data_IF_685491119002
#
_entry.id   IF_685491119002
#
_cell.length_a   1.000
_cell.length_b   1.000
_cell.length_c   1.000
_cell.angle_alpha   90.00
_cell.angle_beta   90.00
_cell.angle_gamma   90.00
#
_symmetry.space_group_name_H-M   'P 1'
#
loop_
_entity.id
_entity.type
_entity.pdbx_description
1 polymer ?
#
# COMPACT_ATOMS: atom_id res chain seq x y z
N UNK A 1 14.24 -15.00 -14.42
CA UNK A 1 14.05 -15.03 -13.21
C UNK A 1 13.23 -13.91 -12.78
N UNK A 2 12.32 -14.50 -11.57
CA UNK A 2 12.03 -13.55 -10.82
C UNK A 2 12.05 -13.74 -9.42
N UNK A 3 12.18 -12.53 -9.12
CA UNK A 3 12.10 -12.71 -7.22
C UNK A 3 11.26 -11.75 -6.34
N UNK A 4 10.29 -12.21 -5.54
CA UNK A 4 9.30 -11.36 -4.78
C UNK A 4 10.08 -11.71 -3.33
N UNK A 5 10.03 -10.34 -2.87
CA UNK A 5 10.52 -10.50 -1.14
C UNK A 5 9.44 -9.97 -0.29
N UNK A 6 8.91 -9.89 0.88
CA UNK A 6 8.24 -9.32 1.77
C UNK A 6 9.25 -9.43 3.10
N UNK A 7 10.22 -8.87 3.92
CA UNK A 7 10.72 -8.91 5.08
C UNK A 7 11.75 -10.09 4.53
N UNK A 8 11.47 -10.94 5.37
CA UNK A 8 12.53 -12.69 5.21
C UNK A 8 11.43 -13.43 4.86
N UNK A 9 10.76 -13.52 4.48
CA UNK A 9 9.80 -14.60 3.23
C UNK A 9 10.71 -13.65 1.90
N UNK A 10 10.36 -15.07 0.64
CA UNK A 10 11.04 -14.66 -0.73
C UNK A 10 10.40 -15.56 -1.36
N UNK A 11 10.06 -15.73 -2.24
CA UNK A 11 9.50 -16.37 -3.56
C UNK A 11 10.34 -16.11 -4.87
N UNK A 12 11.72 -17.35 -5.51
CA UNK A 12 11.94 -17.27 -6.65
C UNK A 12 11.53 -18.04 -7.81
N UNK A 13 10.92 -17.14 -8.78
CA UNK A 13 10.14 -17.92 -9.96
C UNK A 13 11.30 -18.67 -11.13
N UNK A 14 11.14 -19.58 -11.30
CA UNK A 14 12.15 -19.81 -12.36
C UNK A 14 11.44 -20.99 -13.52
N UNK A 15 12.08 -21.11 -15.14
CA UNK A 15 10.93 -21.88 -15.61
C UNK A 15 11.73 -23.18 -15.97
N UNK A 16 12.70 -23.82 -15.67
CA UNK A 16 13.25 -25.00 -15.17
C UNK A 16 13.87 -25.56 -14.01
N UNK A 17 13.47 -26.85 -13.29
CA UNK A 17 13.86 -27.17 -12.43
C UNK A 17 15.74 -27.17 -12.10
N UNK A 18 16.48 -27.62 -12.97
CA UNK A 18 17.73 -27.02 -13.03
C UNK A 18 18.02 -26.35 -12.76
N UNK A 19 17.44 -25.10 -13.16
CA UNK A 19 17.46 -23.42 -12.37
C UNK A 19 17.13 -23.65 -10.99
N UNK A 20 16.15 -23.83 -10.86
CA UNK A 20 15.86 -23.66 -9.31
C UNK A 20 16.61 -24.43 -8.27
N UNK A 21 17.20 -25.60 -8.28
CA UNK A 21 18.21 -26.18 -8.03
C UNK A 21 19.78 -25.81 -7.91
N UNK A 22 20.21 -25.02 -8.95
CA UNK A 22 21.24 -24.24 -9.18
C UNK A 22 20.87 -22.93 -7.81
N UNK A 23 19.74 -22.14 -8.12
CA UNK A 23 19.53 -20.94 -7.16
C UNK A 23 19.06 -21.40 -5.66
N UNK A 24 18.54 -22.84 -5.83
CA UNK A 24 18.16 -22.79 -4.10
C UNK A 24 19.60 -23.41 -3.25
N UNK A 25 20.71 -23.99 -4.09
CA UNK A 25 22.64 -24.39 -3.87
C UNK A 25 22.56 -23.15 -3.09
N UNK A 26 22.39 -21.97 -4.51
CA UNK A 26 23.22 -20.91 -4.22
C UNK A 26 22.59 -19.30 -2.69
N UNK A 27 21.32 -19.61 -2.89
CA UNK A 27 20.71 -18.98 -1.96
C UNK A 27 20.62 -19.32 -0.81
N UNK A 28 20.87 -20.86 -0.56
CA UNK A 28 21.13 -21.74 0.95
C UNK A 28 22.83 -21.39 1.38
N UNK A 29 24.02 -21.24 0.32
CA UNK A 29 25.13 -21.32 0.80
C UNK A 29 25.58 -19.67 1.23
N UNK A 30 24.87 -18.64 1.01
CA UNK A 30 25.34 -17.19 0.79
C UNK A 30 24.96 -17.04 1.96
N UNK A 31 23.70 -17.36 2.74
CA UNK A 31 23.62 -16.59 3.90
C UNK A 31 24.16 -17.24 4.72
N UNK A 32 24.70 -18.72 4.77
CA UNK A 32 25.44 -19.50 5.47
C UNK A 32 27.01 -18.82 6.18
N UNK A 33 27.41 -18.73 4.88
CA UNK A 33 28.87 -18.54 4.63
C UNK A 33 29.03 -17.09 4.94
N UNK A 34 28.22 -16.40 4.78
CA UNK A 34 28.78 -14.52 4.36
C UNK A 34 27.89 -13.96 6.01
N UNK A 35 26.79 -14.07 6.42
CA UNK A 35 25.53 -13.78 7.36
C UNK A 35 25.63 -14.53 8.45
N UNK A 36 26.00 -16.08 8.44
CA UNK A 36 25.83 -17.33 9.71
C UNK A 36 24.77 -17.21 10.16
N UNK A 37 23.82 -17.28 9.15
CA UNK A 37 22.39 -17.26 9.26
C UNK A 37 21.68 -18.81 8.31
N UNK A 38 21.62 -20.03 9.38
CA UNK A 38 20.88 -21.08 8.44
C UNK A 38 19.49 -20.62 8.04
N UNK A 39 19.38 -21.25 6.71
CA UNK A 39 18.14 -21.53 6.25
C UNK A 39 17.15 -22.62 6.86
N UNK A 40 16.22 -22.11 7.01
CA UNK A 40 15.03 -23.26 7.43
C UNK A 40 14.84 -24.71 6.72
N UNK A 41 15.28 -25.76 6.54
CA UNK A 41 15.36 -26.66 5.38
C UNK A 41 13.85 -27.26 5.58
N UNK A 42 13.25 -27.09 6.76
CA UNK A 42 11.62 -27.53 6.80
C UNK A 42 10.65 -26.40 5.86
N UNK A 43 11.20 -24.74 5.60
CA UNK A 43 10.18 -24.22 5.39
C UNK A 43 10.98 -23.66 3.52
N UNK A 44 12.24 -24.27 3.40
CA UNK A 44 12.64 -23.74 2.13
C UNK A 44 12.75 -25.26 1.20
N UNK A 45 11.57 -25.23 0.13
CA UNK A 45 11.22 -25.97 -0.78
C UNK A 45 11.20 -25.92 -2.23
N UNK A 46 11.69 -26.43 -3.44
CA UNK A 46 11.74 -26.50 -4.67
C UNK A 46 10.09 -26.72 -4.87
N UNK A 47 9.09 -26.07 -5.45
CA UNK A 47 7.59 -26.99 -5.69
C UNK A 47 7.34 -26.43 -7.49
N UNK A 48 6.84 -27.46 -7.57
CA UNK A 48 6.41 -27.26 -8.90
C UNK A 48 5.18 -26.97 -8.93
N UNK A 49 4.89 -25.86 -9.37
CA UNK A 49 3.36 -24.97 -9.74
C UNK A 49 2.32 -25.60 -10.23
N UNK A 50 2.54 -26.58 -11.15
CA UNK A 50 2.05 -27.46 -12.09
C UNK A 50 1.44 -28.46 -11.90
N UNK A 51 2.10 -29.03 -10.57
CA UNK A 51 2.15 -29.97 -9.62
C UNK A 51 1.36 -30.04 -8.40
N UNK A 52 1.69 -29.12 -7.60
CA UNK A 52 1.54 -28.87 -6.35
C UNK A 52 1.51 -27.40 -6.15
N UNK A 53 0.84 -27.18 -5.32
CA UNK A 53 0.48 -25.39 -4.88
C UNK A 53 1.57 -25.29 -4.10
N UNK A 54 2.04 -23.78 -3.44
CA UNK A 54 2.93 -23.21 -2.40
C UNK A 54 2.27 -21.93 -2.00
N UNK A 55 2.34 -22.11 -0.78
CA UNK A 55 1.85 -20.93 -0.30
C UNK A 55 2.89 -19.69 0.02
N UNK A 56 2.32 -18.28 -0.10
CA UNK A 56 3.00 -17.29 0.29
C UNK A 56 2.22 -16.29 0.72
N UNK A 57 2.55 -15.58 1.86
CA UNK A 57 1.04 -14.73 2.63
C UNK A 57 -0.01 -15.03 2.94
N UNK A 58 -0.07 -16.35 3.71
CA UNK A 58 -1.30 -16.82 3.41
C UNK A 58 -1.89 -16.55 1.87
N UNK A 59 -1.65 -16.46 0.77
CA UNK A 59 -1.92 -17.14 -0.47
C UNK A 59 -1.30 -18.49 -1.41
N UNK A 60 -2.58 -19.56 -1.25
CA UNK A 60 -1.93 -20.75 -2.18
C UNK A 60 -1.58 -20.23 -3.72
N UNK A 61 -0.54 -20.62 -4.50
CA UNK A 61 -0.43 -20.07 -5.72
C UNK A 61 -0.16 -21.46 -6.45
N UNK A 62 -0.96 -21.64 -7.59
CA UNK A 62 -1.13 -22.91 -8.81
C UNK A 62 -1.12 -22.05 -9.72
N UNK A 63 -0.53 -23.44 -10.81
CA UNK A 63 -0.55 -23.37 -12.20
C UNK A 63 -1.76 -24.40 -12.67
N UNK A 64 -2.58 -23.94 -13.39
CA UNK A 64 -3.94 -24.65 -13.54
C UNK A 64 -3.85 -24.39 -15.26
N UNK A 65 -4.18 -26.02 -15.66
CA UNK A 65 -4.45 -26.00 -17.67
C UNK A 65 -5.59 -24.74 -17.14
N UNK A 66 -5.39 -24.08 -18.69
CA UNK A 66 -6.82 -22.90 -19.20
C UNK A 66 -6.53 -23.19 -20.60
N UNK A 67 -7.34 -24.57 -21.29
CA UNK A 67 -7.26 -25.03 -22.65
C UNK A 67 -5.60 -24.94 -23.33
N UNK A 68 -5.88 -24.49 -24.40
CA UNK A 68 -4.63 -24.59 -25.14
C UNK A 68 -4.12 -22.93 -25.88
N UNK A 69 -3.24 -22.73 -26.38
CA UNK A 69 -2.83 -21.84 -26.87
C UNK A 69 -2.83 -21.74 -28.25
N UNK A 70 -2.83 -20.69 -28.68
CA UNK A 70 -2.79 -20.61 -31.17
C UNK A 70 -1.86 -21.55 -31.19
N UNK A 71 -1.00 -22.16 -30.96
CA UNK A 71 -0.25 -23.07 -31.91
C UNK A 71 -0.52 -24.56 -31.26
N UNK A 72 -2.06 -24.61 -30.28
CA UNK A 72 -2.11 -25.78 -30.07
C UNK A 72 -1.12 -26.25 -28.62
N UNK A 73 -0.25 -26.01 -28.21
CA UNK A 73 0.39 -26.61 -26.85
C UNK A 73 -0.71 -26.37 -25.72
N UNK A 74 -0.09 -26.61 -24.56
CA UNK A 74 -1.01 -26.56 -23.18
C UNK A 74 -1.04 -25.24 -22.25
N UNK A 75 -1.86 -24.54 -22.49
CA UNK A 75 -1.42 -22.98 -21.71
C UNK A 75 -2.23 -23.23 -20.09
N UNK A 76 -1.10 -22.68 -19.61
CA UNK A 76 -1.01 -22.52 -17.91
C UNK A 76 -1.33 -21.48 -17.20
N UNK A 77 -2.36 -20.98 -16.34
CA UNK A 77 -2.36 -19.64 -15.77
C UNK A 77 -1.80 -19.86 -14.41
N UNK A 78 -1.49 -18.85 -13.82
CA UNK A 78 -1.38 -18.70 -12.64
C UNK A 78 -2.75 -18.58 -11.62
N UNK A 79 -2.39 -19.26 -10.98
CA UNK A 79 -4.09 -18.78 -9.95
C UNK A 79 -3.73 -18.99 -8.27
N UNK A 80 -4.37 -17.94 -8.07
CA UNK A 80 -4.11 -17.41 -6.44
C UNK A 80 -5.40 -18.15 -5.15
N UNK A 81 -5.55 -18.70 -4.58
CA UNK A 81 -6.47 -18.94 -3.58
C UNK A 81 -6.04 -18.49 -2.35
N UNK A 82 -6.55 -18.23 -1.46
CA UNK A 82 -6.47 -18.14 0.30
C UNK A 82 -5.83 -19.25 1.13
N UNK A 83 -4.91 -19.69 1.32
CA UNK A 83 -4.36 -20.63 2.18
C UNK A 83 -5.33 -21.41 2.65
N UNK A 84 -5.47 -22.58 3.15
CA UNK A 84 -6.00 -23.36 3.89
C UNK A 84 -6.10 -23.06 5.25
N UNK A 85 -4.83 -23.09 5.97
CA UNK A 85 -4.61 -21.97 7.23
C UNK A 85 -5.62 -21.46 7.69
N UNK A 86 -5.42 -20.45 6.37
CA UNK A 86 -5.85 -19.13 6.53
C UNK A 86 -7.40 -19.22 6.45
N UNK A 87 -7.68 -19.95 5.40
CA UNK A 87 -9.43 -20.34 5.93
C UNK A 87 -9.67 -21.02 6.81
N UNK A 88 -9.05 -21.87 7.51
CA UNK A 88 -9.83 -22.19 8.61
C UNK A 88 -9.78 -21.43 10.17
N UNK A 89 -8.78 -20.79 9.92
CA UNK A 89 -8.52 -19.12 11.03
C UNK A 89 -9.43 -18.66 10.85
N UNK A 90 -10.05 -17.85 9.59
CA UNK A 90 -11.24 -16.90 9.15
C UNK A 90 -12.63 -17.45 9.81
N UNK A 91 -12.22 -18.91 8.96
CA UNK A 91 -14.06 -19.36 9.72
C UNK A 91 -14.00 -19.79 11.18
N UNK A 92 -13.17 -20.00 11.86
CA UNK A 92 -13.10 -19.97 13.77
C UNK A 92 -13.26 -18.44 14.19
N UNK A 93 -12.74 -17.53 13.71
CA UNK A 93 -12.78 -16.72 14.44
C UNK A 93 -14.08 -15.61 13.57
N UNK A 94 -14.67 -15.99 12.78
CA UNK A 94 -15.95 -15.52 12.08
C UNK A 94 -17.27 -16.40 13.67
N UNK A 95 -16.79 -17.37 13.20
CA UNK A 95 -17.56 -18.77 14.39
C UNK A 95 -17.78 -18.29 15.86
N UNK A 96 -16.66 -17.26 16.17
CA UNK A 96 -16.56 -16.91 17.45
C UNK A 96 -17.15 -15.94 17.62
N UNK A 97 -17.04 -14.55 16.68
CA UNK A 97 -17.64 -13.83 16.90
C UNK A 97 -19.13 -14.08 16.77
N UNK A 98 -19.92 -14.20 15.86
CA UNK A 98 -21.35 -15.08 16.03
C UNK A 98 -22.00 -15.96 17.33
N UNK A 99 -20.83 -16.25 18.47
CA UNK A 99 -20.88 -16.49 19.31
C UNK A 99 -21.11 -15.49 20.74
N UNK A 100 -20.31 -14.65 20.41
CA UNK A 100 -20.42 -12.93 21.20
C UNK A 100 -21.98 -12.57 20.85
N UNK A 101 -21.88 -12.57 19.76
CA UNK A 101 -23.30 -12.06 19.13
C UNK A 101 -24.14 -12.89 19.78
N UNK A 102 -24.55 -14.18 20.09
CA UNK A 102 -25.44 -14.73 20.57
C UNK A 102 -25.61 -14.79 22.01
N UNK A 103 -24.43 -14.55 22.94
CA UNK A 103 -24.74 -14.04 24.12
C UNK A 103 -24.43 -12.34 24.69
N UNK A 104 -25.15 -11.79 23.63
CA UNK A 104 -24.86 -10.46 23.90
C UNK A 104 -25.83 -9.68 24.93
N UNK A 105 -25.54 -9.61 26.43
CA UNK A 105 -26.60 -9.46 27.31
C UNK A 105 -27.46 -8.39 27.19
N UNK A 106 -27.92 -7.66 25.77
CA UNK A 106 -28.39 -6.04 25.43
C UNK A 106 -28.18 -6.01 24.14
N UNK A 107 -29.15 -5.01 23.68
CA UNK A 107 -28.89 -4.47 22.21
C UNK A 107 -27.89 -3.55 21.83
N UNK A 108 -27.37 -2.77 23.02
CA UNK A 108 -26.08 -2.24 22.57
C UNK A 108 -25.07 -3.02 21.95
N UNK A 109 -24.67 -3.82 23.16
CA UNK A 109 -23.52 -5.02 22.97
C UNK A 109 -23.99 -5.89 22.00
N UNK A 110 -25.01 -5.95 21.46
CA UNK A 110 -25.22 -6.84 20.02
C UNK A 110 -25.01 -6.19 19.08
N UNK A 111 -24.65 -4.72 18.88
CA UNK A 111 -24.56 -3.91 17.75
C UNK A 111 -23.13 -3.77 17.45
N UNK A 112 -22.71 -3.91 18.51
CA UNK A 112 -20.95 -3.56 19.21
C UNK A 112 -20.69 -4.66 18.26
N UNK A 113 -20.91 -5.56 19.02
CA UNK A 113 -20.13 -7.24 18.32
C UNK A 113 -20.84 -7.46 17.03
N UNK A 114 -22.11 -7.19 16.13
CA UNK A 114 -22.04 -6.94 14.82
C UNK A 114 -20.78 -6.29 13.70
N UNK A 115 -20.70 -4.72 14.69
CA UNK A 115 -20.16 -3.93 14.03
C UNK A 115 -18.41 -4.53 14.35
N UNK A 116 -17.84 -5.03 15.18
CA UNK A 116 -16.74 -5.58 15.15
C UNK A 116 -16.44 -7.39 14.00
N UNK A 117 -18.15 -7.78 13.81
CA UNK A 117 -17.92 -8.32 12.99
C UNK A 117 -17.70 -7.90 11.62
N UNK A 118 -18.50 -7.14 11.29
CA UNK A 118 -18.45 -6.26 9.67
C UNK A 118 -16.90 -5.80 9.67
N UNK A 119 -16.54 -5.13 10.63
CA UNK A 119 -14.75 -4.69 10.61
C UNK A 119 -14.16 -5.95 9.74
N UNK A 120 -14.30 -7.22 10.62
CA UNK A 120 -13.21 -8.10 10.27
C UNK A 120 -13.75 -8.92 9.20
N UNK A 121 -14.97 -8.95 8.62
CA UNK A 121 -15.55 -9.28 6.97
C UNK A 121 -14.58 -8.29 6.06
N UNK A 122 -14.59 -6.95 6.34
CA UNK A 122 -14.13 -5.85 5.64
C UNK A 122 -12.82 -5.75 5.19
N UNK A 123 -12.06 -6.58 6.84
CA UNK A 123 -10.45 -6.86 6.93
C UNK A 123 -10.32 -7.70 5.98
N UNK A 124 -10.73 -8.89 6.44
CA UNK A 124 -10.69 -10.04 5.52
C UNK A 124 -10.55 -9.86 3.81
N UNK A 125 -11.35 -8.92 3.20
CA UNK A 125 -11.96 -8.49 1.92
C UNK A 125 -11.15 -7.66 1.52
N UNK A 126 -10.33 -6.47 1.81
CA UNK A 126 -9.66 -5.93 2.09
C UNK A 126 -8.43 -6.59 1.65
N UNK A 127 -7.91 -7.66 2.42
CA UNK A 127 -6.45 -8.02 2.28
C UNK A 127 -6.43 -9.30 0.69
N UNK A 128 -7.68 -10.12 0.77
CA UNK A 128 -7.82 -11.30 -0.35
C UNK A 128 -8.63 -11.11 -1.55
N UNK A 129 -8.84 -9.31 -1.76
CA UNK A 129 -9.71 -9.02 -3.01
C UNK A 129 -9.02 -9.09 -4.22
N UNK A 130 -7.56 -9.44 -3.74
CA UNK A 130 -6.79 -9.57 -5.11
C UNK A 130 -6.06 -11.03 -6.01
N UNK A 131 -6.84 -12.27 -4.86
CA UNK A 131 -6.79 -13.69 -5.23
C UNK A 131 -7.73 -13.50 -6.02
N UNK A 132 -7.36 -14.41 -7.30
CA UNK A 132 -8.03 -14.67 -8.56
C UNK A 132 -8.96 -15.57 -8.08
N UNK A 133 -9.00 -16.36 -7.49
CA UNK A 133 -9.89 -17.75 -6.72
C UNK A 133 -10.62 -17.30 -5.44
N UNK A 134 -10.44 -15.93 -4.62
CA UNK A 134 -11.10 -15.46 -3.89
C UNK A 134 -12.71 -16.43 -3.74
N UNK A 135 -13.63 -16.23 -4.32
CA UNK A 135 -14.92 -16.19 -3.93
C UNK A 135 -14.80 -17.82 -4.32
N UNK A 136 -13.82 -18.76 -4.12
CA UNK A 136 -14.09 -20.09 -4.28
C UNK A 136 -13.73 -20.24 -2.91
N UNK A 137 -12.90 -19.86 -2.26
CA UNK A 137 -12.30 -19.99 -0.68
C UNK A 137 -13.13 -19.26 -0.14
N UNK A 138 -13.85 -18.12 0.03
CA UNK A 138 -15.01 -17.89 0.76
C UNK A 138 -16.22 -18.22 0.38
N UNK A 139 -17.00 -18.90 -0.27
CA UNK A 139 -18.27 -19.24 -0.44
C UNK A 139 -18.62 -20.60 0.20
N UNK A 140 -17.74 -21.78 0.72
CA UNK A 140 -18.19 -22.66 1.16
C UNK A 140 -17.83 -21.84 3.06
N UNK A 141 -17.06 -20.42 3.29
CA UNK A 141 -17.28 -20.14 4.58
C UNK A 141 -18.57 -19.49 4.76
N UNK A 142 -18.74 -18.73 3.82
CA UNK A 142 -20.42 -18.00 3.63
C UNK A 142 -21.27 -19.10 3.87
N UNK A 143 -21.19 -20.22 3.08
CA UNK A 143 -22.38 -21.46 3.48
C UNK A 143 -22.39 -21.72 4.63
N UNK A 144 -21.04 -22.18 5.52
CA UNK A 144 -21.29 -22.50 7.12
C UNK A 144 -21.74 -21.70 7.71
N UNK A 145 -21.30 -20.58 7.36
CA UNK A 145 -21.85 -19.31 8.67
C UNK A 145 -22.56 -18.66 8.27
N UNK A 146 -23.64 -18.84 7.47
CA UNK A 146 -25.62 -18.72 7.17
C UNK A 146 -26.05 -19.84 8.10
N UNK A 147 -26.01 -20.96 8.39
CA UNK A 147 -26.13 -22.06 9.02
C UNK A 147 -26.02 -21.29 10.65
N UNK A 148 -24.65 -21.31 11.30
CA UNK A 148 -24.85 -20.79 12.32
C UNK A 148 -25.02 -19.55 12.56
N UNK A 149 -25.29 -18.85 12.24
CA UNK A 149 -26.10 -17.06 12.23
C UNK A 149 -27.42 -17.67 12.15
N UNK A 150 -27.82 -18.15 11.13
CA UNK A 150 -29.52 -18.78 11.12
C UNK A 150 -29.84 -19.42 12.68
N UNK A 151 -29.06 -19.96 13.07
CA UNK A 151 -29.28 -20.82 14.68
C UNK A 151 -29.08 -19.90 15.64
N UNK A 152 -27.84 -19.51 15.81
CA UNK A 152 -27.86 -18.55 17.06
C UNK A 152 -28.47 -17.06 17.15
N UNK A 153 -28.53 -16.27 15.90
CA UNK A 153 -29.00 -14.91 16.11
C UNK A 153 -30.70 -15.10 15.64
N UNK A 154 -31.40 -16.63 15.53
CA UNK A 154 -32.74 -16.45 15.76
C UNK A 154 -33.75 -15.72 16.37
N UNK A 155 -33.12 -15.47 18.04
CA UNK A 155 -33.31 -14.58 19.30
C UNK A 155 -33.44 -12.92 18.69
N UNK A 156 -32.49 -13.03 17.84
CA UNK A 156 -32.61 -11.17 17.54
C UNK A 156 -32.82 -10.61 16.35
N UNK A 157 -34.45 -11.68 15.85
CA UNK A 157 -34.68 -11.12 14.65
C UNK A 157 -34.39 -10.57 13.35
N UNK A 158 -33.35 -11.81 13.02
CA UNK A 158 -32.03 -12.12 11.59
C UNK A 158 -33.64 -12.14 10.26
N UNK A 159 -33.15 -11.01 9.76
CA UNK A 159 -33.60 -10.61 8.65
C UNK A 159 -33.64 -10.22 7.35
N UNK A 160 -34.21 -10.26 6.31
CA UNK A 160 -33.63 -10.23 5.08
C UNK A 160 -33.70 -8.30 4.70
N UNK A 161 -34.60 -7.44 5.16
CA UNK A 161 -34.59 -6.31 5.20
C UNK A 161 -34.89 -5.25 6.27
N UNK A 162 -34.40 -3.80 6.20
CA UNK A 162 -34.23 -3.22 7.23
C UNK A 162 -35.14 -2.16 7.02
N UNK A 163 -35.80 -0.85 8.08
CA UNK A 163 -36.47 -0.01 7.80
C UNK A 163 -35.05 0.86 7.77
N UNK A 164 -34.08 0.76 8.43
CA UNK A 164 -33.37 1.83 8.84
C UNK A 164 -32.33 2.56 7.77
N UNK A 165 -32.40 3.65 7.49
CA UNK A 165 -31.03 4.13 7.05
C UNK A 165 -29.88 3.89 7.08
N UNK A 166 -29.20 3.08 6.78
CA UNK A 166 -27.51 2.96 6.87
C UNK A 166 -26.35 3.84 5.98
N UNK A 167 -26.24 4.95 6.90
CA UNK A 167 -25.25 5.60 6.66
C UNK A 167 -23.62 5.31 6.23
N UNK A 168 -23.54 4.59 6.85
CA UNK A 168 -22.00 3.94 7.12
C UNK A 168 -21.53 3.38 5.41
N UNK A 169 -20.23 3.93 5.26
CA UNK A 169 -19.81 3.98 3.69
C UNK A 169 -19.55 2.66 3.66
N UNK A 170 -18.10 2.05 4.55
CA UNK A 170 -18.13 1.16 4.65
C UNK A 170 -18.79 -0.20 4.41
N UNK A 171 -20.01 0.05 4.47
CA UNK A 171 -21.16 -1.02 4.97
C UNK A 171 -21.97 -0.52 3.46
N UNK A 172 -21.86 0.30 3.12
CA UNK A 172 -23.45 0.78 2.17
C UNK A 172 -23.11 -0.20 0.99
N UNK A 173 -21.92 -0.88 0.35
CA UNK A 173 -21.44 -1.71 -1.02
C UNK A 173 -21.91 -2.98 -0.82
N UNK A 174 -22.00 -3.64 0.72
CA UNK A 174 -23.01 -4.55 0.93
C UNK A 174 -23.98 -4.77 0.74
N UNK A 175 -24.82 -3.44 1.06
CA UNK A 175 -26.27 -3.75 1.17
C UNK A 175 -27.12 -4.41 -0.13
N UNK A 176 -26.42 -4.28 -1.18
CA UNK A 176 -26.65 -4.99 -2.27
C UNK A 176 -26.65 -6.22 -2.75
N UNK A 177 -26.06 -6.81 -1.66
CA UNK A 177 -26.22 -8.40 -1.21
C UNK A 177 -27.49 -9.43 -1.21
N UNK A 178 -27.64 -9.80 -1.96
CA UNK A 178 -28.85 -10.86 -1.45
C UNK A 178 -28.40 -11.88 -0.08
N UNK A 179 -27.18 -11.24 0.13
CA UNK A 179 -27.03 -12.31 1.10
C UNK A 179 -26.87 -11.86 2.52
N UNK A 180 -26.47 -10.40 2.31
CA UNK A 180 -26.85 -9.94 3.73
C UNK A 180 -28.11 -9.97 4.19
N UNK A 181 -27.83 -9.84 5.66
CA UNK A 181 -28.99 -10.01 7.09
C UNK A 181 -28.99 -8.69 7.95
N UNK A 182 -30.01 -8.36 8.49
CA UNK A 182 -30.48 -7.71 9.46
C UNK A 182 -30.00 -7.65 10.84
N UNK A 183 -29.31 -8.22 12.24
CA UNK A 183 -29.74 -8.32 13.36
C UNK A 183 -30.64 -6.94 13.63
N UNK A 184 -31.70 -7.19 14.92
CA UNK A 184 -32.25 -5.96 14.98
C UNK A 184 -32.14 -4.54 14.35
N UNK A 185 -32.16 -4.66 13.00
CA UNK A 185 -31.90 -4.18 12.17
C UNK A 185 -31.15 -3.43 11.42
N UNK A 186 -29.61 -3.62 11.89
CA UNK A 186 -28.31 -3.70 12.11
C UNK A 186 -27.64 -4.74 10.75
N UNK A 187 -27.33 -4.08 9.45
CA UNK A 187 -26.43 -5.37 8.76
C UNK A 187 -25.48 -6.00 9.40
N UNK A 188 -25.78 -7.17 9.12
CA UNK A 188 -24.53 -8.38 9.01
C UNK A 188 -23.95 -8.82 7.11
N UNK A 189 -22.85 -8.45 7.57
CA UNK A 189 -22.46 -8.25 6.26
C UNK A 189 -21.74 -9.65 5.68
N UNK A 190 -22.19 -10.29 4.85
CA UNK A 190 -21.74 -11.67 4.36
C UNK A 190 -19.92 -11.57 3.98
N UNK A 191 -19.51 -12.61 3.99
CA UNK A 191 -18.27 -12.79 3.69
C UNK A 191 -18.04 -13.52 2.31
N UNK A 192 -19.01 -13.96 2.16
CA UNK A 192 -19.20 -14.46 0.64
C UNK A 192 -19.19 -13.26 -0.74
N UNK A 193 -19.55 -12.05 -0.07
CA UNK A 193 -19.76 -11.07 -1.17
C UNK A 193 -18.52 -9.91 -1.06
N UNK A 194 -17.24 -10.75 -1.68
CA UNK A 194 -16.25 -10.00 -2.33
C UNK A 194 -15.83 -9.31 -3.36
N UNK A 195 -15.82 -8.05 -3.66
CA UNK A 195 -15.03 -7.44 -4.89
C UNK A 195 -14.01 -7.89 -5.21
N UNK A 196 -14.05 -8.38 -6.22
CA UNK A 196 -12.24 -8.72 -6.84
C UNK A 196 -11.68 -7.55 -7.74
N UNK A 197 -10.43 -7.50 -7.14
CA UNK A 197 -9.72 -6.45 -7.72
C UNK A 197 -8.30 -6.80 -8.52
N UNK A 198 -7.78 -6.33 -9.12
CA UNK A 198 -7.13 -6.84 -10.40
C UNK A 198 -5.35 -6.67 -9.41
N UNK A 199 -4.86 -7.77 -9.35
CA UNK A 199 -3.63 -6.89 -8.93
C UNK A 199 -2.63 -6.27 -9.51
N UNK A 200 -2.13 -5.20 -8.93
CA UNK A 200 -0.94 -4.49 -9.94
C UNK A 200 -0.06 -5.04 -10.24
N UNK A 201 -0.13 -5.14 -11.64
CA UNK A 201 1.36 -5.87 -12.58
C UNK A 201 2.62 -4.53 -12.11
N UNK A 202 3.60 -4.96 -11.72
CA UNK A 202 4.77 -3.83 -12.25
C UNK A 202 5.36 -3.62 -13.53
N UNK A 203 5.11 -2.23 -14.25
CA UNK A 203 6.01 -2.64 -15.27
C UNK A 203 7.54 -2.57 -15.39
N UNK A 204 7.37 -3.94 -16.64
CA UNK A 204 9.03 -4.48 -17.19
C UNK A 204 9.72 -3.16 -16.87
N UNK A 205 10.89 -3.57 -16.50
CA UNK A 205 12.00 -2.57 -15.91
C UNK A 205 12.16 -0.95 -15.10
N UNK A 206 10.80 -0.76 -14.96
CA UNK A 206 10.54 0.12 -13.84
C UNK A 206 10.95 -0.34 -12.50
N UNK A 207 12.02 0.69 -11.60
CA UNK A 207 12.92 -0.32 -10.40
C UNK A 207 13.18 1.06 -10.02
N UNK A 208 13.87 1.52 -9.13
CA UNK A 208 14.39 2.34 -8.48
C UNK A 208 16.44 2.16 -8.21
N UNK A 209 16.55 1.02 -9.02
CA UNK A 209 17.68 0.27 -8.64
C UNK A 209 18.43 0.61 -9.78
N UNK A 210 17.94 0.68 -10.80
CA UNK A 210 18.78 0.73 -12.33
C UNK A 210 18.39 2.31 -12.73
N UNK A 211 19.62 3.16 -13.66
CA UNK A 211 19.17 4.40 -13.91
C UNK A 211 17.95 4.05 -15.09
N UNK A 212 17.95 3.52 -15.94
CA UNK A 212 16.62 3.65 -17.22
C UNK A 212 15.43 3.10 -16.33
N UNK A 213 15.53 1.86 -15.34
CA UNK A 213 14.40 1.68 -14.53
C UNK A 213 14.21 3.05 -13.63
N UNK A 214 14.79 4.08 -13.33
CA UNK A 214 14.49 5.28 -12.33
C UNK A 214 13.93 6.57 -13.85
N UNK A 215 14.36 6.04 -14.89
CA UNK A 215 13.73 6.74 -15.82
C UNK A 215 12.23 6.90 -16.35
N UNK A 216 11.84 5.69 -16.00
CA UNK A 216 11.16 4.81 -16.51
C UNK A 216 9.86 5.30 -15.34
N UNK A 217 10.08 5.66 -14.29
CA UNK A 217 9.02 5.34 -13.12
C UNK A 217 7.95 7.13 -13.20
N UNK A 218 9.14 8.02 -13.59
CA UNK A 218 7.69 9.55 -13.96
C UNK A 218 7.80 9.59 -15.96
N UNK A 219 7.77 8.50 -16.42
CA UNK A 219 7.89 8.52 -18.08
C UNK A 219 6.20 9.03 -18.55
N UNK A 220 5.45 8.58 -17.89
CA UNK A 220 3.68 8.30 -17.95
C UNK A 220 3.10 9.91 -17.08
N UNK A 221 4.06 10.70 -16.23
CA UNK A 221 3.41 11.58 -15.31
C UNK A 221 3.12 13.01 -16.91
N UNK A 222 1.62 13.62 -16.27
CA UNK A 222 1.49 14.61 -17.42
C UNK A 222 1.14 15.89 -16.40
N UNK A 223 1.65 16.39 -15.14
CA UNK A 223 1.27 17.59 -13.83
C UNK A 223 2.65 18.29 -14.84
N UNK A 224 3.71 17.79 -15.19
CA UNK A 224 4.59 19.22 -15.39
C UNK A 224 5.75 18.78 -16.82
N UNK A 225 6.07 19.55 -17.33
CA UNK A 225 6.52 18.86 -18.93
C UNK A 225 7.86 18.14 -18.60
N UNK A 226 7.84 17.39 -19.84
CA UNK A 226 8.99 16.05 -19.55
C UNK A 226 10.41 16.95 -19.62
N UNK A 227 10.52 17.85 -20.42
CA UNK A 227 12.06 18.36 -20.70
C UNK A 227 12.40 19.20 -19.14
N UNK A 228 11.41 19.94 -18.55
CA UNK A 228 11.84 20.15 -17.33
C UNK A 228 12.16 19.25 -16.48
N UNK A 229 11.92 17.74 -16.27
CA UNK A 229 11.80 16.56 -15.73
C UNK A 229 13.37 16.17 -16.10
N UNK A 230 13.76 15.93 -17.10
CA UNK A 230 14.80 15.66 -17.78
C UNK A 230 15.89 16.27 -17.47
N UNK A 231 15.77 17.72 -17.59
CA UNK A 231 16.79 18.80 -17.35
C UNK A 231 17.26 18.58 -15.63
N UNK A 232 16.01 18.30 -14.60
CA UNK A 232 16.37 18.36 -13.41
C UNK A 232 17.28 16.52 -13.28
N UNK A 233 16.95 15.93 -13.61
CA UNK A 233 17.63 14.46 -13.92
C UNK A 233 18.72 14.83 -14.32
N UNK A 234 19.14 15.34 -15.28
CA UNK A 234 20.71 15.47 -15.92
C UNK A 234 21.31 16.66 -15.39
N UNK A 235 20.75 17.40 -14.01
CA UNK A 235 21.73 18.34 -13.56
C UNK A 235 21.16 17.81 -11.99
N UNK A 236 21.70 16.69 -11.65
CA UNK A 236 21.87 16.02 -10.13
C UNK A 236 22.81 17.06 -9.29
N UNK A 237 22.07 17.57 -7.86
CA UNK A 237 23.25 18.13 -6.59
C UNK A 237 23.99 17.10 -6.48
N UNK A 238 25.50 17.83 -6.76
CA UNK A 238 26.34 17.03 -6.36
C UNK A 238 27.11 17.41 -5.03
N UNK A 239 27.39 17.03 -4.11
CA UNK A 239 27.79 17.62 -2.87
C UNK A 239 27.68 16.03 -2.19
N UNK A 240 28.42 16.77 -0.98
CA UNK A 240 28.91 15.11 0.17
C UNK A 240 27.84 15.17 0.85
N UNK A 241 26.86 15.90 0.83
CA UNK A 241 25.32 15.74 1.40
C UNK A 241 24.16 15.06 0.43
N UNK A 242 24.10 14.89 -1.06
CA UNK A 242 23.35 14.44 -1.74
C UNK A 242 23.15 13.49 -1.85
N UNK A 243 22.18 12.55 -1.56
CA UNK A 243 22.33 10.98 -1.76
C UNK A 243 21.83 11.11 -3.38
N UNK A 244 21.40 9.57 -4.09
CA UNK A 244 21.18 9.34 -4.75
C UNK A 244 19.56 9.89 -4.04
N UNK A 245 18.93 8.88 -3.42
CA UNK A 245 17.38 9.01 -2.85
C UNK A 245 17.18 10.60 -3.12
N UNK A 246 17.97 11.90 -1.96
CA UNK A 246 17.75 12.70 -2.70
C UNK A 246 17.28 13.44 -3.81
N UNK A 247 18.25 12.65 -4.61
CA UNK A 247 18.02 13.69 -5.90
C UNK A 247 16.46 12.88 -7.02
N UNK A 248 16.45 11.79 -6.37
CA UNK A 248 14.80 11.34 -6.62
C UNK A 248 13.89 11.64 -6.14
N UNK A 249 14.44 12.11 -5.06
CA UNK A 249 13.24 12.81 -4.45
C UNK A 249 12.28 14.45 -4.87
N UNK A 250 14.05 15.09 -5.18
CA UNK A 250 13.70 16.36 -6.07
C UNK A 250 12.83 16.10 -7.36
N UNK A 251 13.49 15.23 -7.90
CA UNK A 251 12.16 14.56 -9.39
C UNK A 251 10.48 14.51 -9.05
N UNK A 252 10.45 13.77 -7.75
CA UNK A 252 9.17 13.30 -7.26
C UNK A 252 8.15 14.45 -6.87
N UNK A 253 8.84 15.44 -6.18
CA UNK A 253 8.50 16.47 -5.33
C UNK A 253 8.20 17.31 -6.46
N UNK A 254 8.87 17.75 -7.22
CA UNK A 254 8.78 18.79 -9.05
C UNK A 254 7.52 18.34 -9.25
N UNK A 255 7.00 17.20 -9.70
CA UNK A 255 6.20 16.75 -10.01
C UNK A 255 4.80 16.43 -9.49
N UNK A 256 4.67 16.40 -7.96
CA UNK A 256 4.02 16.27 -6.89
C UNK A 256 3.48 17.88 -7.14
N UNK A 257 4.56 18.65 -6.86
CA UNK A 257 3.92 20.05 -6.73
C UNK A 257 3.39 20.94 -7.99
N UNK A 258 3.68 20.20 -9.18
CA UNK A 258 3.24 20.73 -10.35
C UNK A 258 4.23 21.43 -10.78
N UNK A 259 5.40 21.34 -10.21
CA UNK A 259 6.72 22.18 -10.83
C UNK A 259 6.86 23.65 -9.90
N UNK A 260 5.68 24.01 -8.68
CA UNK A 260 4.98 25.05 -7.95
C UNK A 260 5.94 24.95 -6.87
N UNK A 261 6.40 26.32 -6.34
CA UNK A 261 7.08 26.42 -4.87
C UNK A 261 5.44 25.86 -3.73
N UNK A 262 5.81 25.30 -3.17
CA UNK A 262 5.07 24.90 -1.95
C UNK A 262 4.78 26.08 -0.90
N UNK A 263 5.11 26.96 -0.99
CA UNK A 263 5.05 28.27 -0.17
C UNK A 263 3.82 29.31 -0.80
N UNK A 264 4.77 29.79 -2.35
CA UNK A 264 4.17 30.89 -2.91
C UNK A 264 2.74 30.35 -3.83
N UNK A 265 2.84 28.89 -4.55
CA UNK A 265 2.43 28.44 -5.29
C UNK A 265 3.06 29.21 -6.85
N UNK A 266 3.88 29.75 -6.61
CA UNK A 266 4.74 30.10 -7.93
C UNK A 266 5.25 29.05 -8.80
N UNK A 267 5.63 29.22 -10.74
CA UNK A 267 6.56 28.12 -10.98
C UNK A 267 7.55 28.26 -10.33
N UNK A 268 8.37 27.13 -9.93
CA UNK A 268 9.99 27.11 -9.73
C UNK A 268 10.85 27.37 -11.10
N UNK A 269 12.11 28.16 -10.89
CA UNK A 269 12.83 28.56 -11.71
C UNK A 269 13.94 27.23 -11.88
N UNK A 270 14.11 26.36 -13.06
CA UNK A 270 15.07 25.13 -12.29
C UNK A 270 16.08 24.89 -11.80
N UNK A 271 16.60 26.31 -12.06
CA UNK A 271 18.22 26.60 -11.65
C UNK A 271 18.01 26.97 -10.56
N UNK A 272 17.01 27.75 -9.73
CA UNK A 272 16.90 28.69 -8.49
C UNK A 272 16.44 27.37 -7.63
N UNK A 273 15.51 26.66 -7.71
CA UNK A 273 14.89 26.18 -7.23
C UNK A 273 15.62 25.38 -5.93
N UNK A 274 15.02 25.00 -4.72
CA UNK A 274 15.95 24.57 -3.49
C UNK A 274 14.79 23.57 -2.68
N UNK A 275 15.30 22.40 -2.62
CA UNK A 275 14.89 21.01 -1.93
C UNK A 275 15.31 21.16 -0.50
N UNK A 276 14.57 21.89 0.38
CA UNK A 276 14.44 22.14 1.41
C UNK A 276 14.16 21.11 2.50
N UNK A 277 14.75 20.70 3.18
CA UNK A 277 14.46 19.82 4.86
C UNK A 277 14.07 20.59 5.56
N UNK A 278 12.99 19.63 5.84
CA UNK A 278 11.89 20.21 6.50
C UNK A 278 12.25 20.34 8.28
N UNK A 279 13.42 18.97 8.69
CA UNK A 279 13.65 19.08 9.85
C UNK A 279 15.72 19.27 9.46
N UNK A 280 16.08 19.81 9.60
CA UNK A 280 17.26 20.50 9.54
C UNK A 280 18.30 18.78 9.38
N UNK A 281 18.86 19.05 8.17
CA UNK A 281 19.65 17.60 7.46
C UNK A 281 20.46 17.31 8.75
N UNK A 282 21.71 18.18 9.32
CA UNK A 282 22.70 17.97 10.37
C UNK A 282 22.19 17.62 11.53
N UNK A 283 20.77 17.28 11.63
CA UNK A 283 20.18 16.33 13.09
C UNK A 283 20.05 15.19 12.72
N UNK A 284 18.91 15.21 11.30
CA UNK A 284 17.83 14.27 11.20
C UNK A 284 19.07 13.14 10.39
N UNK A 285 19.60 13.56 9.31
CA UNK A 285 20.60 13.14 8.08
C UNK A 285 19.55 12.15 6.70
N UNK A 286 17.59 13.15 7.31
CA UNK A 286 17.06 12.46 6.60
C UNK A 286 16.43 12.70 5.69
N UNK A 287 16.94 11.91 3.72
CA UNK A 287 16.63 12.68 2.61
C UNK A 287 15.25 11.79 2.85
N UNK A 288 14.60 11.14 2.99
CA UNK A 288 12.86 10.85 2.97
C UNK A 288 12.22 12.02 1.97
N UNK A 289 11.34 11.22 1.41
CA UNK A 289 10.47 12.35 0.70
C UNK A 289 9.78 12.98 1.42
N UNK A 290 9.44 12.62 2.93
CA UNK A 290 8.09 13.53 3.77
C UNK A 290 8.88 14.86 3.79
N UNK A 291 10.98 14.53 4.59
CA UNK A 291 11.10 15.77 5.18
C UNK A 291 11.58 16.51 4.25
N UNK A 292 11.34 16.15 2.89
CA UNK A 292 11.75 17.33 1.54
C UNK A 292 10.26 18.05 1.22
N UNK A 293 10.79 19.48 0.86
CA UNK A 293 10.19 20.53 -0.33
C UNK A 293 10.87 21.18 -0.79
N UNK A 294 10.54 21.24 -2.76
CA UNK A 294 10.47 22.01 -3.23
C UNK A 294 10.04 23.65 -2.84
N UNK A 295 11.06 24.54 -2.90
CA UNK A 295 10.82 26.23 -2.91
C UNK A 295 11.38 26.86 -3.74
N UNK A 296 11.14 28.75 -3.89
CA UNK A 296 11.56 29.36 -4.21
C UNK A 296 13.54 29.42 -3.68
N UNK A 297 13.98 30.29 -3.96
CA UNK A 297 15.47 30.48 -3.30
C UNK A 297 15.18 31.71 -2.24
N UNK A 298 14.20 32.59 -2.71
CA UNK A 298 14.33 33.55 -1.36
C UNK A 298 13.11 32.98 -0.13
N UNK A 299 12.20 32.41 -0.57
CA UNK A 299 11.37 31.55 0.34
C UNK A 299 12.50 30.51 1.28
N UNK A 300 13.46 29.86 0.63
CA UNK A 300 14.13 29.22 1.34
C UNK A 300 15.16 30.55 2.50
N UNK A 301 15.53 31.49 1.55
CA UNK A 301 16.10 32.51 2.64
C UNK A 301 15.60 32.83 3.65
N UNK A 302 14.16 32.91 2.95
CA UNK A 302 13.18 33.87 4.38
C UNK A 302 12.93 32.82 5.82
N UNK A 303 12.74 31.22 5.27
CA UNK A 303 12.90 30.31 6.36
C UNK A 303 13.86 30.07 7.42
N UNK A 304 14.70 30.37 6.85
CA UNK A 304 16.54 30.95 7.51
C UNK A 304 16.99 31.88 8.24
N UNK A 305 16.15 32.81 7.69
CA UNK A 305 16.77 34.35 8.19
C UNK A 305 16.12 34.81 9.84
N UNK A 306 16.95 34.85 10.36
CA UNK A 306 17.06 35.41 12.01
C UNK A 306 16.76 36.74 12.22
N UNK A 307 17.66 37.36 11.22
CA UNK A 307 18.09 38.92 11.37
C UNK A 307 16.48 39.70 10.90
N UNK A 308 15.94 40.62 11.57
CA UNK A 308 14.55 41.00 11.40
C UNK A 308 14.74 42.19 10.18
N UNK A 309 15.73 42.46 10.28
CA UNK A 309 15.77 43.53 8.67
C UNK A 309 15.48 42.79 7.76
N UNK A 310 16.38 41.47 7.54
CA UNK A 310 16.43 40.30 6.09
C UNK A 310 15.12 40.29 6.30
N UNK A 311 14.37 39.64 7.22
CA UNK A 311 13.00 39.37 7.07
C UNK A 311 12.19 40.29 6.69
N UNK A 312 12.22 41.65 7.17
CA UNK A 312 11.27 42.43 6.42
C UNK A 312 11.56 42.74 5.06
N UNK A 313 12.67 42.67 4.60
CA UNK A 313 13.21 43.20 3.24
C UNK A 313 12.36 41.85 1.86
N UNK A 314 12.39 40.35 2.46
CA UNK A 314 11.99 39.56 2.12
C UNK A 314 10.59 39.24 1.83
N UNK A 315 9.81 39.72 3.42
CA UNK A 315 8.32 40.21 3.08
C UNK A 315 7.71 41.07 1.97
N UNK A 316 8.53 42.44 1.95
CA UNK A 316 8.31 43.34 1.40
C UNK A 316 8.28 43.24 0.20
N UNK A 317 9.27 42.03 -0.45
CA UNK A 317 9.97 41.55 -1.47
C UNK A 317 8.65 40.43 -2.42
N UNK A 318 8.54 39.47 -0.77
CA UNK A 318 7.15 38.44 -1.41
C UNK A 318 6.14 38.98 -1.34
N UNK A 319 5.63 39.74 -0.40
CA UNK A 319 4.24 39.89 -0.41
C UNK A 319 3.55 39.26 -0.40
N UNK A 320 3.89 38.19 0.76
CA UNK A 320 3.33 37.15 0.99
C UNK A 320 1.18 37.27 1.56
N UNK A 321 0.37 36.43 0.95
CA UNK A 321 -1.14 36.35 1.80
C UNK A 321 -0.63 35.58 2.78
N UNK A 322 -1.78 35.90 3.87
CA UNK A 322 -1.92 34.77 4.55
C UNK A 322 -1.85 33.53 5.27
N UNK A 323 -2.19 32.90 3.95
CA UNK A 323 -1.81 31.79 3.86
C UNK A 323 -0.57 31.10 3.47
N UNK A 324 -0.27 31.57 2.70
CA UNK A 324 1.40 31.77 2.07
C UNK A 324 2.32 31.85 3.64
N UNK A 325 2.00 32.55 4.34
CA UNK A 325 2.58 33.28 5.18
C UNK A 325 2.34 31.85 6.48
N UNK A 326 1.28 31.33 6.91
CA UNK A 326 1.07 30.20 6.87
C UNK A 326 2.15 29.19 7.37
N UNK A 327 2.28 28.58 5.72
CA UNK A 327 2.82 28.00 5.42
C UNK A 327 3.56 28.16 5.60
N UNK A 328 5.03 29.07 5.27
CA UNK A 328 6.35 29.66 5.80
C UNK A 328 6.71 29.19 7.32
N UNK A 329 5.70 29.67 8.04
CA UNK A 329 5.29 29.26 9.34
C UNK A 329 5.56 28.57 9.78
N UNK A 330 4.75 27.51 9.41
CA UNK A 330 4.98 26.05 9.90
C UNK A 330 6.74 25.16 9.24
N UNK A 331 7.51 25.90 8.66
CA UNK A 331 8.57 25.64 8.12
C UNK A 331 9.84 26.19 8.79
N UNK A 332 9.39 27.47 8.96
CA UNK A 332 10.30 27.78 9.89
C UNK A 332 10.59 27.08 11.51
N UNK A 333 9.10 27.20 11.86
CA UNK A 333 9.16 25.77 13.04
C UNK A 333 9.47 25.05 13.70
N UNK A 334 9.64 24.01 12.40
CA UNK A 334 10.11 22.99 12.21
C UNK A 334 11.82 22.65 12.08
N UNK A 335 12.32 23.90 12.13
CA UNK A 335 13.84 24.10 11.95
C UNK A 335 14.18 25.00 13.23
N UNK A 336 13.63 25.26 14.16
CA UNK A 336 13.22 26.11 15.58
C UNK A 336 13.26 27.46 15.32
N UNK A 337 12.75 27.94 14.67
CA UNK A 337 12.80 29.59 14.27
C UNK A 337 11.80 30.15 14.55
N UNK A 338 11.23 31.23 15.02
CA UNK A 338 10.10 32.31 15.44
C UNK A 338 9.16 32.20 14.26
N UNK A 339 8.42 32.38 14.66
CA UNK A 339 6.64 32.75 13.41
C UNK A 339 6.96 34.28 12.84
N UNK A 340 6.79 34.65 11.91
CA UNK A 340 6.82 36.17 11.50
C UNK A 340 5.23 36.17 11.86
N UNK A 341 5.42 37.46 12.03
CA UNK A 341 3.50 38.22 12.39
C UNK A 341 3.44 38.71 11.39
#
# INVERSE_FOLDING_TARGET
MYIVRYADDFKIFTTTRSNAQKIFIANRMWPEERLSLPISNEKSQITNLKKESSEFLSFELRMERKGNDRLGRRNFVCQSHIAEKARKRIKEQLKNQNKLMQKAPNGNELIKNVQIYNSMVIGIHNYYQIATQVNDSLMPIQYQLTQVERYRLKQFSLRKTTNYSITDKGIKPYLKSKMTRYVNGYPLIPIGFIKTKNAIMPKNGVNKFTKEGRELIHREQKSVPNWQVQWIREHPVINERATIGFNDNRISLFIAQNGKCAVTGEELILTEMNCHHKRLWSESKDDRYSNLVLITRDVHRLIHATNIETIQQYLDFLKLNKEQLMKLNKLRMLIGNEEIK
#
